data_IF_303965024471
#
_entry.id   IF_303965024471
#
_cell.length_a   1.000
_cell.length_b   1.000
_cell.length_c   1.000
_cell.angle_alpha   90.00
_cell.angle_beta   90.00
_cell.angle_gamma   90.00
#
_symmetry.space_group_name_H-M   'P 1'
#
loop_
_entity.id
_entity.type
_entity.pdbx_description
1 polymer ?
#
# COMPACT_ATOMS: atom_id res chain seq x y z
N UNK A 1 15.90 17.89 6.90
CA UNK A 1 15.32 16.63 7.49
C UNK A 1 14.71 16.47 8.39
N UNK A 2 13.20 15.80 8.96
CA UNK A 2 12.24 16.14 10.01
C UNK A 2 12.12 14.93 11.28
N UNK A 3 12.71 15.42 12.30
CA UNK A 3 12.87 14.61 12.95
C UNK A 3 11.54 14.50 13.39
N UNK A 4 11.50 12.94 14.40
CA UNK A 4 9.80 12.65 14.89
C UNK A 4 10.44 12.24 16.12
N UNK A 5 9.59 12.74 16.80
CA UNK A 5 9.42 12.86 18.03
C UNK A 5 8.29 11.56 18.27
N UNK A 6 8.56 10.91 19.87
CA UNK A 6 7.37 10.27 20.20
C UNK A 6 7.01 10.61 21.36
N UNK A 7 5.82 10.49 22.02
CA UNK A 7 5.18 10.63 22.99
C UNK A 7 4.10 10.05 23.51
N UNK A 8 3.34 10.74 24.21
CA UNK A 8 1.75 9.98 24.95
C UNK A 8 1.31 10.93 25.22
N UNK A 9 -0.12 11.36 24.57
CA UNK A 9 -1.15 12.25 25.87
C UNK A 9 -1.60 12.25 26.46
N UNK A 10 -0.55 12.78 27.73
CA UNK A 10 -1.00 12.93 29.19
C UNK A 10 -1.67 14.14 30.03
N UNK A 11 -3.07 13.99 30.29
CA UNK A 11 -3.76 15.39 30.46
C UNK A 11 -3.95 16.63 29.75
N UNK A 12 -4.23 16.14 28.39
CA UNK A 12 -4.03 16.89 27.55
C UNK A 12 -2.72 17.86 27.16
N UNK A 13 -1.66 17.08 27.39
CA UNK A 13 -0.02 17.02 26.88
C UNK A 13 0.89 16.22 26.55
N UNK A 14 1.64 16.29 25.32
CA UNK A 14 2.38 15.78 24.90
C UNK A 14 3.51 15.22 25.62
N UNK A 15 3.50 14.02 26.19
CA UNK A 15 4.96 13.44 27.32
C UNK A 15 6.15 12.76 26.59
N UNK A 16 6.73 13.06 26.43
CA UNK A 16 8.14 12.28 25.42
C UNK A 16 9.27 11.74 26.66
N UNK A 17 9.42 10.62 26.17
CA UNK A 17 10.10 9.82 27.33
C UNK A 17 11.46 10.23 27.68
N UNK A 18 11.93 11.32 26.57
CA UNK A 18 13.39 11.66 26.59
C UNK A 18 13.55 13.30 26.56
N UNK A 19 14.42 13.73 26.81
CA UNK A 19 14.36 15.38 26.58
C UNK A 19 14.77 15.69 25.56
N UNK A 20 13.94 17.07 24.52
CA UNK A 20 13.91 17.15 23.34
C UNK A 20 15.12 17.91 23.17
N UNK A 21 16.13 17.73 22.29
CA UNK A 21 17.44 18.83 21.60
C UNK A 21 16.99 19.55 20.30
N UNK A 22 15.86 20.10 20.88
CA UNK A 22 15.27 21.64 19.46
C UNK A 22 15.64 22.85 20.50
N UNK A 23 16.34 23.58 19.02
CA UNK A 23 16.39 24.78 19.58
C UNK A 23 14.55 25.71 20.21
N UNK A 24 15.18 26.53 21.02
CA UNK A 24 14.28 27.10 21.43
C UNK A 24 13.29 28.42 20.91
N UNK A 25 12.07 28.12 20.68
CA UNK A 25 11.60 28.67 19.84
C UNK A 25 10.93 28.12 17.89
N UNK A 26 11.37 26.60 18.08
CA UNK A 26 10.92 25.56 17.11
C UNK A 26 9.50 25.61 17.14
N UNK A 27 8.73 25.68 15.63
CA UNK A 27 7.19 25.16 15.53
C UNK A 27 7.70 23.77 15.78
N UNK A 28 6.40 23.28 16.05
CA UNK A 28 6.16 21.48 16.09
C UNK A 28 4.82 21.73 16.08
N UNK A 29 4.43 20.24 14.91
CA UNK A 29 2.96 19.94 14.55
C UNK A 29 2.69 18.54 15.17
N UNK A 30 2.14 18.18 16.31
CA UNK A 30 1.68 17.02 17.14
C UNK A 30 0.54 16.56 15.47
N UNK A 31 0.66 15.70 15.52
CA UNK A 31 -0.28 14.46 14.43
C UNK A 31 -0.08 13.12 15.53
N UNK A 32 -1.80 11.96 15.74
CA UNK A 32 -1.34 11.46 15.89
C UNK A 32 -0.78 9.85 15.24
N UNK A 33 0.58 9.17 16.58
CA UNK A 33 1.32 8.79 15.62
C UNK A 33 0.21 7.32 15.41
N UNK A 34 0.01 6.65 14.09
CA UNK A 34 -0.34 5.56 13.72
C UNK A 34 -1.62 5.53 13.00
N UNK A 35 -2.36 6.68 12.63
CA UNK A 35 -3.05 6.81 11.90
C UNK A 35 -3.22 6.91 10.06
N UNK A 36 -2.00 5.68 10.11
CA UNK A 36 -2.38 4.90 9.00
C UNK A 36 -3.67 3.78 9.09
N UNK A 37 -5.03 4.56 8.44
CA UNK A 37 -5.40 3.37 8.39
C UNK A 37 -5.48 2.41 8.30
N UNK A 38 -5.45 1.63 9.46
CA UNK A 38 -5.49 -0.22 9.48
C UNK A 38 -6.97 -0.03 9.85
N UNK A 39 -7.58 0.00 9.09
CA UNK A 39 -8.82 -0.16 8.44
C UNK A 39 -9.60 -1.75 8.85
N UNK A 40 -8.86 -1.96 9.66
CA UNK A 40 -8.86 -3.66 10.53
C UNK A 40 -9.32 -4.77 9.37
N UNK A 41 -9.40 -5.90 9.63
CA UNK A 41 -10.28 -6.77 8.79
C UNK A 41 -11.94 -5.96 8.10
N UNK A 42 -11.71 -6.15 6.77
CA UNK A 42 -12.97 -5.20 5.86
C UNK A 42 -14.53 -5.56 6.43
N UNK A 43 -15.08 -5.43 7.17
CA UNK A 43 -16.34 -5.89 7.70
C UNK A 43 -17.33 -6.63 6.06
N UNK A 44 -18.32 -8.00 6.61
CA UNK A 44 -18.70 -8.53 6.07
C UNK A 44 -19.85 -7.39 4.68
N UNK A 45 -20.23 -6.96 5.66
CA UNK A 45 -20.77 -5.49 4.73
C UNK A 45 -20.45 -4.97 3.62
N UNK A 46 -19.14 -4.70 3.88
CA UNK A 46 -18.36 -3.62 2.59
C UNK A 46 -17.86 -4.89 1.69
N UNK A 47 -17.69 -6.25 1.99
CA UNK A 47 -17.45 -6.89 1.36
C UNK A 47 -18.73 -6.55 0.03
N UNK A 48 -20.06 -7.36 0.97
CA UNK A 48 -21.26 -7.59 -0.13
C UNK A 48 -21.31 -6.38 -1.00
N UNK A 49 -21.21 -4.90 -0.38
CA UNK A 49 -21.20 -4.19 -1.18
C UNK A 49 -20.61 -3.70 -2.15
N UNK A 50 -19.05 -4.27 -2.03
CA UNK A 50 -18.12 -4.35 -2.89
C UNK A 50 -18.40 -5.27 -4.36
N UNK A 51 -18.99 -6.56 -3.92
CA UNK A 51 -19.29 -7.36 -4.78
C UNK A 51 -20.62 -7.63 -5.09
N UNK A 52 -21.20 -6.51 -4.83
CA UNK A 52 -22.92 -5.72 -5.32
C UNK A 52 -22.27 -4.72 -6.54
N UNK A 53 -21.50 -4.42 -6.00
CA UNK A 53 -20.96 -3.53 -7.16
C UNK A 53 -20.12 -3.91 -8.31
N UNK A 54 -19.24 -4.81 -8.09
CA UNK A 54 -18.76 -5.96 -9.37
C UNK A 54 -19.64 -6.26 -9.90
N UNK A 55 -20.58 -7.11 -9.66
CA UNK A 55 -22.02 -7.75 -10.63
C UNK A 55 -22.37 -6.72 -11.28
N UNK A 56 -22.49 -5.65 -11.40
CA UNK A 56 -23.12 -4.49 -12.05
C UNK A 56 -21.47 -4.34 -13.44
N UNK A 57 -20.84 -4.33 -12.90
CA UNK A 57 -19.36 -4.44 -14.32
C UNK A 57 -20.05 -4.90 -15.49
N UNK A 58 -19.78 -4.22 -16.54
CA UNK A 58 -20.36 -4.96 -18.05
C UNK A 58 -19.03 -5.60 -18.38
N UNK A 59 -19.06 -6.47 -19.25
CA UNK A 59 -17.48 -6.94 -19.94
C UNK A 59 -17.30 -5.76 -20.91
N UNK A 60 -15.81 -5.98 -21.12
CA UNK A 60 -15.11 -5.27 -21.74
C UNK A 60 -15.03 -5.03 -23.17
N UNK A 61 -15.61 -4.64 -23.70
CA UNK A 61 -15.22 -4.78 -25.21
C UNK A 61 -14.33 -4.70 -25.69
N UNK A 62 -13.19 -5.64 -26.04
CA UNK A 62 -12.18 -5.24 -27.09
C UNK A 62 -12.09 -5.66 -28.18
N UNK A 63 -12.01 -4.55 -29.09
CA UNK A 63 -12.10 -4.45 -30.66
C UNK A 63 -11.08 -5.57 -30.95
N UNK A 64 -11.95 -6.55 -32.31
CA UNK A 64 -11.05 -7.23 -32.82
C UNK A 64 -9.13 -7.22 -33.23
N UNK A 65 -8.95 -5.99 -33.69
CA UNK A 65 -7.47 -5.89 -33.92
C UNK A 65 -6.67 -5.59 -32.56
N UNK A 66 -7.68 -5.05 -31.00
CA UNK A 66 -6.91 -5.22 -30.59
C UNK A 66 -6.20 -6.38 -29.39
N UNK A 67 -6.60 -7.36 -29.98
CA UNK A 67 -7.30 -8.47 -29.12
C UNK A 67 -6.21 -9.57 -29.75
N UNK A 68 -5.49 -9.34 -30.52
CA UNK A 68 -4.40 -9.96 -31.50
C UNK A 68 -3.15 -9.22 -30.30
N UNK A 69 -3.20 -7.96 -30.25
CA UNK A 69 -1.90 -7.07 -29.74
C UNK A 69 -1.91 -7.93 -27.95
N UNK A 70 -3.09 -7.93 -27.44
CA UNK A 70 -2.90 -8.14 -26.26
C UNK A 70 -2.75 -9.70 -25.84
N UNK A 71 -3.15 -10.76 -26.86
CA UNK A 71 -2.86 -11.97 -26.66
C UNK A 71 -1.15 -12.19 -27.39
N UNK A 72 -0.42 -11.31 -27.92
CA UNK A 72 0.75 -11.40 -27.77
C UNK A 72 1.76 -10.79 -26.89
N UNK A 73 1.32 -9.75 -26.44
CA UNK A 73 1.40 -9.17 -24.59
C UNK A 73 1.64 -10.50 -23.59
N UNK A 74 0.23 -10.87 -23.60
CA UNK A 74 0.29 -11.79 -22.73
C UNK A 74 1.35 -12.92 -22.45
N UNK A 75 1.20 -13.58 -23.89
CA UNK A 75 2.48 -14.43 -24.18
C UNK A 75 4.20 -13.93 -24.49
N UNK A 76 4.41 -12.84 -24.10
CA UNK A 76 5.62 -11.99 -23.78
C UNK A 76 5.48 -12.18 -22.13
N UNK A 77 4.90 -11.82 -21.50
CA UNK A 77 4.55 -11.45 -20.17
C UNK A 77 5.15 -13.20 -19.59
N UNK A 78 4.11 -13.66 -19.75
CA UNK A 78 4.28 -15.42 -19.13
C UNK A 78 5.26 -15.84 -19.43
N UNK A 79 6.06 -15.81 -20.96
CA UNK A 79 7.77 -16.01 -20.85
C UNK A 79 8.58 -15.45 -20.21
N UNK A 80 8.41 -14.21 -19.92
CA UNK A 80 9.49 -13.58 -19.26
C UNK A 80 9.08 -14.22 -17.61
N UNK A 81 7.73 -14.07 -17.09
CA UNK A 81 7.99 -14.66 -15.93
C UNK A 81 8.30 -16.21 -15.59
N UNK A 82 8.30 -16.88 -16.87
CA UNK A 82 8.73 -18.51 -16.55
C UNK A 82 10.49 -18.57 -16.63
N UNK A 83 11.08 -17.39 -17.42
CA UNK A 83 12.22 -17.02 -17.61
C UNK A 83 13.07 -16.28 -16.38
N UNK A 84 12.27 -15.69 -15.66
CA UNK A 84 12.67 -14.91 -14.82
C UNK A 84 12.74 -16.00 -12.95
N UNK A 85 11.80 -16.82 -13.21
CA UNK A 85 11.62 -18.51 -12.41
C UNK A 85 12.53 -19.35 -12.12
N UNK A 86 13.04 -19.75 -13.43
CA UNK A 86 14.40 -20.38 -13.86
C UNK A 86 15.53 -19.34 -13.78
N UNK A 87 15.74 -17.88 -13.47
CA UNK A 87 17.32 -17.65 -13.40
C UNK A 87 17.24 -16.97 -12.15
N UNK A 88 16.69 -17.86 -11.03
CA UNK A 88 17.25 -16.75 -9.49
C UNK A 88 16.65 -16.81 -8.85
N UNK A 89 15.88 -18.42 -8.01
CA UNK A 89 15.82 -18.22 -6.51
C UNK A 89 16.90 -18.57 -5.65
N UNK A 90 18.37 -19.84 -6.42
CA UNK A 90 19.14 -20.55 -6.14
C UNK A 90 20.05 -19.28 -5.63
N UNK A 91 20.37 -18.04 -6.32
CA UNK A 91 21.82 -17.12 -5.90
C UNK A 91 21.21 -15.89 -4.74
N UNK A 92 20.57 -15.89 -4.49
CA UNK A 92 19.51 -14.99 -3.08
C UNK A 92 19.85 -15.85 -2.06
N UNK A 93 20.55 -17.00 -1.54
CA UNK A 93 21.11 -17.87 -0.34
C UNK A 93 21.78 -18.59 -0.25
N UNK A 94 23.66 -18.03 -0.76
CA UNK A 94 24.25 -18.37 -0.85
C UNK A 94 25.57 -17.37 -0.11
#
# INVERSE_FOLDING_TARGET
MSTVLRGFIRNGRVEVDEPIDLPEGTEVVVAPGGAGRDDGPVSPEEIARVLAAMQRLQPLEIPDEVAADLDAWERQVNRRGIERSESGIEDVFR
#
